data_IF_677653398081
#
_entry.id   IF_677653398081
#
_cell.length_a   1.000
_cell.length_b   1.000
_cell.length_c   1.000
_cell.angle_alpha   90.00
_cell.angle_beta   90.00
_cell.angle_gamma   90.00
#
_symmetry.space_group_name_H-M   'P 1'
#
loop_
_entity.id
_entity.type
_entity.pdbx_description
1 polymer ?
#
# COMPACT_ATOMS: atom_id res chain seq x y z
N UNK A 1 4.06 -15.16 -10.71
CA UNK A 1 5.01 -13.61 -11.21
C UNK A 1 6.39 -14.19 -11.35
N UNK A 2 7.42 -13.22 -11.89
CA UNK A 2 8.89 -13.66 -11.59
C UNK A 2 9.66 -12.77 -10.49
N UNK A 3 10.52 -13.15 -10.20
CA UNK A 3 11.36 -12.24 -9.27
C UNK A 3 11.70 -10.83 -10.31
N UNK A 4 11.93 -9.94 -9.86
CA UNK A 4 11.73 -8.28 -10.38
C UNK A 4 13.50 -8.63 -10.82
N UNK A 5 13.72 -7.63 -11.89
CA UNK A 5 14.73 -7.07 -12.53
C UNK A 5 15.81 -6.30 -11.09
N UNK A 6 16.81 -6.62 -10.59
CA UNK A 6 18.01 -6.49 -9.93
C UNK A 6 17.97 -4.73 -10.20
N UNK A 7 17.89 -3.70 -9.38
CA UNK A 7 18.11 -2.17 -8.90
C UNK A 7 19.84 -2.06 -8.35
N UNK A 8 20.62 -3.14 -7.79
CA UNK A 8 21.93 -2.74 -7.09
C UNK A 8 21.93 -3.70 -6.60
N UNK A 9 23.32 -3.86 -5.90
CA UNK A 9 24.30 -4.95 -5.21
C UNK A 9 23.42 -6.00 -4.37
N UNK A 10 21.82 -4.81 -3.67
CA UNK A 10 21.03 -5.79 -2.64
C UNK A 10 20.26 -6.94 -3.48
N UNK A 11 19.79 -6.23 -4.40
CA UNK A 11 18.49 -6.84 -5.19
C UNK A 11 19.25 -7.96 -6.00
N UNK A 12 20.23 -7.53 -6.68
CA UNK A 12 21.20 -8.31 -7.49
C UNK A 12 21.28 -10.15 -6.29
N UNK A 13 21.94 -9.67 -5.21
CA UNK A 13 22.05 -10.93 -4.44
C UNK A 13 20.61 -11.47 -3.88
N UNK A 14 19.49 -11.04 -3.44
CA UNK A 14 18.71 -11.46 -3.52
C UNK A 14 17.81 -12.27 -4.23
N UNK A 15 18.12 -11.77 -5.81
CA UNK A 15 17.77 -12.46 -6.85
C UNK A 15 18.19 -13.83 -7.18
N UNK A 16 19.95 -13.52 -6.99
CA UNK A 16 20.46 -14.69 -7.13
C UNK A 16 20.20 -15.92 -5.82
N UNK A 17 19.69 -15.49 -5.11
CA UNK A 17 19.55 -16.26 -3.91
C UNK A 17 18.27 -17.30 -3.91
N UNK A 18 17.44 -16.54 -4.21
CA UNK A 18 16.12 -17.33 -4.21
C UNK A 18 16.31 -17.82 -5.33
N UNK A 19 16.57 -17.51 -6.41
CA UNK A 19 16.71 -18.34 -7.66
C UNK A 19 17.48 -19.63 -7.49
N UNK A 20 18.14 -20.04 -6.51
CA UNK A 20 18.84 -20.86 -6.46
C UNK A 20 20.26 -20.99 -7.44
N UNK A 21 20.32 -19.57 -8.28
CA UNK A 21 21.60 -19.83 -9.23
C UNK A 21 22.87 -19.40 -9.12
N UNK A 22 23.10 -19.61 -7.70
CA UNK A 22 24.49 -19.03 -7.14
C UNK A 22 24.72 -19.88 -5.44
N UNK A 23 26.31 -19.72 -4.97
CA UNK A 23 26.49 -19.95 -3.70
C UNK A 23 26.66 -18.74 -3.37
N UNK A 24 25.37 -18.04 -2.76
CA UNK A 24 25.29 -16.86 -2.39
C UNK A 24 26.06 -16.75 -0.75
N UNK A 25 26.93 -15.70 -1.36
CA UNK A 25 28.16 -15.61 0.01
C UNK A 25 26.97 -15.01 1.17
N UNK A 26 27.66 -14.27 1.90
CA UNK A 26 27.18 -14.14 3.16
C UNK A 26 26.04 -12.44 2.39
N UNK A 27 25.15 -11.99 3.35
CA UNK A 27 24.42 -11.12 2.64
C UNK A 27 24.82 -9.93 2.79
N UNK A 28 25.00 -8.58 1.84
CA UNK A 28 25.75 -7.67 1.56
C UNK A 28 24.96 -6.88 2.84
N UNK A 29 26.04 -6.25 3.91
CA UNK A 29 25.40 -5.26 4.93
C UNK A 29 24.67 -4.05 4.62
N UNK A 30 24.50 -3.91 5.55
CA UNK A 30 23.44 -2.24 5.89
C UNK A 30 24.34 -1.19 4.87
N UNK A 31 25.58 -1.08 5.36
CA UNK A 31 26.86 0.11 4.95
C UNK A 31 26.50 -0.47 3.24
N UNK A 32 26.61 -1.36 2.44
CA UNK A 32 26.90 -1.86 1.28
C UNK A 32 25.72 -1.30 -0.16
N UNK A 33 24.18 -0.69 1.09
CA UNK A 33 23.62 -0.51 0.48
C UNK A 33 22.41 0.35 0.77
N UNK A 34 23.16 1.12 1.82
CA UNK A 34 21.86 2.49 2.02
C UNK A 34 22.36 3.66 1.70
N UNK A 35 23.56 3.43 0.61
CA UNK A 35 23.61 4.45 -0.70
C UNK A 35 22.22 4.58 -1.70
N UNK A 36 21.31 3.36 -1.93
CA UNK A 36 20.26 3.36 -3.24
C UNK A 36 18.98 3.02 -2.34
N UNK A 37 18.25 4.25 -2.24
CA UNK A 37 17.12 3.65 -1.71
C UNK A 37 15.97 3.08 -2.78
N UNK A 38 16.24 2.96 -4.10
CA UNK A 38 15.54 2.62 -4.61
C UNK A 38 15.61 0.86 -4.49
N UNK A 39 17.11 0.31 -4.56
CA UNK A 39 17.78 -0.69 -4.32
C UNK A 39 16.63 -1.06 -3.27
N UNK A 40 17.22 -0.46 -2.10
CA UNK A 40 16.19 -0.74 -0.88
C UNK A 40 14.99 -1.35 -1.10
N UNK A 41 14.23 -0.43 -1.76
CA UNK A 41 12.73 -0.15 -2.18
C UNK A 41 12.55 -1.57 -2.61
N UNK A 42 12.85 -1.91 -3.45
CA UNK A 42 12.50 -2.89 -4.40
C UNK A 42 12.86 -4.63 -3.92
N UNK A 43 14.03 -4.73 -2.95
CA UNK A 43 14.59 -5.44 -2.54
C UNK A 43 13.18 -6.06 -1.24
N UNK A 44 13.03 -4.84 -0.64
CA UNK A 44 11.98 -5.22 0.69
C UNK A 44 10.76 -5.15 -0.23
N UNK A 45 10.66 -4.77 -1.21
CA UNK A 45 9.21 -5.41 -1.56
C UNK A 45 9.23 -7.26 -1.72
N UNK A 46 10.69 -7.23 -2.61
CA UNK A 46 10.48 -9.08 -2.83
C UNK A 46 10.48 -9.76 -1.84
N UNK A 47 11.17 -8.95 -0.88
CA UNK A 47 11.34 -10.14 0.96
C UNK A 47 9.46 -10.17 1.16
N UNK A 48 8.94 -8.88 1.18
CA UNK A 48 7.72 -8.87 1.43
C UNK A 48 6.87 -9.90 0.60
N UNK A 49 6.99 -9.82 -0.62
CA UNK A 49 5.65 -10.69 -1.84
C UNK A 49 6.27 -11.96 -1.55
N UNK A 50 7.17 -12.78 -0.52
CA UNK A 50 7.43 -14.27 -0.21
C UNK A 50 6.31 -14.76 0.56
N UNK A 51 5.62 -13.31 1.94
CA UNK A 51 4.46 -13.72 2.74
C UNK A 51 3.13 -13.73 1.72
N UNK A 52 3.11 -13.08 0.61
CA UNK A 52 2.15 -12.88 -0.41
C UNK A 52 1.92 -14.64 -1.42
N UNK A 53 1.85 -14.42 -2.79
CA UNK A 53 1.68 -15.31 -3.51
C UNK A 53 3.15 -15.94 -4.07
N UNK A 54 3.99 -15.10 -3.57
CA UNK A 54 5.71 -15.55 -3.98
C UNK A 54 6.14 -15.36 -5.35
N UNK A 55 7.07 -15.94 -5.60
CA UNK A 55 7.62 -16.33 -6.90
C UNK A 55 8.10 -17.70 -7.78
N UNK A 56 7.50 -17.44 -9.04
CA UNK A 56 7.77 -19.06 -9.47
C UNK A 56 8.93 -19.40 -10.19
N UNK A 57 9.90 -18.59 -9.81
CA UNK A 57 11.18 -18.94 -10.01
C UNK A 57 11.89 -19.00 -8.74
N UNK A 58 11.33 -18.82 -7.28
CA UNK A 58 11.88 -19.02 -5.77
C UNK A 58 11.02 -19.83 -5.43
N UNK A 59 11.99 -20.74 -4.41
CA UNK A 59 11.19 -21.88 -3.46
C UNK A 59 10.41 -21.31 -2.62
N UNK A 60 9.06 -21.66 -2.49
CA UNK A 60 8.56 -21.11 -1.70
C UNK A 60 8.99 -21.45 0.37
N UNK A 61 10.04 -22.52 0.44
CA UNK A 61 10.29 -22.42 1.83
C UNK A 61 11.04 -21.31 1.85
N UNK A 62 11.19 -20.11 1.18
CA UNK A 62 12.05 -19.14 1.44
C UNK A 62 11.88 -17.90 2.18
N UNK A 63 10.07 -17.72 2.23
CA UNK A 63 9.70 -17.30 3.23
C UNK A 63 10.17 -17.10 4.71
N UNK A 64 10.83 -18.76 5.07
CA UNK A 64 11.14 -18.76 6.26
C UNK A 64 13.07 -18.90 6.33
N UNK A 65 13.38 -18.57 5.16
CA UNK A 65 14.74 -18.58 5.28
C UNK A 65 15.63 -17.90 6.31
N UNK A 66 16.01 -18.30 7.23
CA UNK A 66 16.55 -17.30 8.90
C UNK A 66 18.07 -15.78 7.79
N UNK A 67 18.48 -16.43 6.32
CA UNK A 67 19.13 -15.72 6.22
C UNK A 67 18.74 -14.09 5.64
N UNK A 68 17.39 -14.43 4.79
CA UNK A 68 16.55 -13.69 3.94
C UNK A 68 15.51 -12.80 5.15
N UNK A 69 15.24 -13.43 6.22
CA UNK A 69 14.52 -13.04 7.36
C UNK A 69 15.64 -11.93 8.03
N UNK A 70 17.02 -12.12 8.40
CA UNK A 70 17.41 -10.94 8.67
C UNK A 70 17.71 -10.02 7.78
N UNK A 71 17.59 -9.70 6.79
CA UNK A 71 18.04 -8.99 5.68
C UNK A 71 16.28 -7.98 5.34
N UNK A 72 15.64 -9.00 5.89
CA UNK A 72 14.13 -8.46 5.59
C UNK A 72 13.93 -7.23 7.05
N UNK A 73 14.66 -7.71 7.84
CA UNK A 73 14.44 -7.03 9.54
C UNK A 73 14.97 -6.02 9.34
N UNK A 74 16.31 -6.17 8.58
CA UNK A 74 17.12 -4.38 8.76
C UNK A 74 16.31 -3.56 7.94
N UNK A 75 16.13 -4.05 6.52
CA UNK A 75 15.26 -3.04 5.77
C UNK A 75 13.87 -2.17 6.35
N UNK A 76 13.22 -3.46 7.58
CA UNK A 76 11.90 -3.06 7.82
C UNK A 76 12.31 -2.31 9.18
N UNK A 77 13.24 -1.92 9.76
CA UNK A 77 13.74 -1.65 10.70
C UNK A 77 14.59 0.06 10.01
N UNK A 78 14.91 -0.02 8.83
CA UNK A 78 15.47 1.36 8.67
C UNK A 78 14.10 1.44 7.94
N UNK A 79 12.95 1.49 7.07
CA UNK A 79 12.07 1.53 6.85
C UNK A 79 11.33 2.73 7.88
N UNK A 80 10.77 2.04 8.99
CA UNK A 80 9.93 1.98 10.21
C UNK A 80 10.47 3.83 10.57
N UNK A 81 12.18 3.66 10.82
CA UNK A 81 12.35 4.66 11.51
C UNK A 81 12.51 5.35 10.25
N UNK A 82 12.46 5.76 9.03
CA UNK A 82 12.22 7.01 7.98
C UNK A 82 11.14 7.16 8.11
N UNK A 83 9.75 6.57 8.34
CA UNK A 83 8.74 6.85 8.41
C UNK A 83 8.48 7.81 9.67
N UNK A 84 8.90 7.46 10.52
CA UNK A 84 9.03 7.77 12.24
C UNK A 84 9.65 9.31 12.65
N UNK A 85 10.55 9.68 11.52
CA UNK A 85 11.08 10.40 11.69
C UNK A 85 10.37 11.73 11.13
N UNK A 86 9.47 11.24 10.17
CA UNK A 86 8.81 12.11 9.42
C UNK A 86 7.56 12.46 9.99
N UNK A 87 6.88 11.29 10.50
CA UNK A 87 5.51 11.46 11.82
C UNK A 87 6.56 12.39 12.89
N UNK A 88 7.12 12.18 13.47
CA UNK A 88 7.89 12.63 14.44
C UNK A 88 8.23 14.73 13.95
N UNK A 89 8.59 15.12 13.02
CA UNK A 89 8.44 16.10 12.21
C UNK A 89 6.89 16.93 12.36
N UNK A 90 5.89 16.51 12.14
CA UNK A 90 4.65 16.88 12.51
C UNK A 90 4.08 17.56 13.73
N UNK A 91 5.37 17.45 14.85
CA UNK A 91 4.78 17.72 15.89
C UNK A 91 3.50 17.09 16.61
N UNK A 92 3.18 15.43 16.81
CA UNK A 92 1.78 14.97 16.90
C UNK A 92 1.46 15.30 18.22
N UNK A 93 0.44 16.01 18.29
CA UNK A 93 -0.06 15.67 19.67
C UNK A 93 -0.73 14.41 20.05
N UNK A 94 -0.33 14.32 21.45
CA UNK A 94 -0.55 12.71 21.99
C UNK A 94 -2.41 12.87 21.77
N UNK A 95 -3.06 12.09 21.59
CA UNK A 95 -4.50 11.72 21.33
C UNK A 95 -5.52 11.40 23.07
N UNK A 96 -6.15 11.37 23.14
CA UNK A 96 -7.21 10.30 23.99
C UNK A 96 -7.61 9.45 23.43
N UNK A 97 -8.13 8.34 23.86
CA UNK A 97 -8.63 7.15 23.07
C UNK A 97 -10.32 7.50 22.67
N UNK A 98 -10.70 8.19 23.52
CA UNK A 98 -12.10 8.56 22.75
C UNK A 98 -12.15 9.68 21.76
N UNK A 99 -11.26 10.60 21.08
CA UNK A 99 -10.81 10.84 20.81
C UNK A 99 -10.32 11.39 19.06
N UNK A 100 -10.12 9.66 19.37
CA UNK A 100 -9.51 8.81 17.61
C UNK A 100 -9.87 9.31 16.52
N UNK A 101 -11.21 9.29 16.33
CA UNK A 101 -12.38 9.58 15.44
C UNK A 101 -11.87 10.69 14.74
N UNK A 102 -12.10 11.62 16.04
CA UNK A 102 -12.02 13.13 15.47
C UNK A 102 -10.47 13.21 15.23
N UNK A 103 -9.90 12.68 15.60
CA UNK A 103 -8.15 13.30 15.04
C UNK A 103 -7.97 12.61 13.90
N UNK A 104 -8.51 11.53 13.42
CA UNK A 104 -8.75 10.93 12.27
C UNK A 104 -9.07 12.00 11.09
N UNK A 105 -10.47 12.18 11.15
CA UNK A 105 -11.16 13.39 10.99
C UNK A 105 -10.37 14.56 10.54
N UNK A 106 -9.32 14.84 11.25
CA UNK A 106 -8.51 16.13 11.53
C UNK A 106 -7.42 15.59 10.87
N UNK A 107 -6.63 14.64 10.50
CA UNK A 107 -5.23 14.11 10.19
C UNK A 107 -5.85 14.37 8.65
N UNK A 108 -6.92 13.86 7.96
CA UNK A 108 -7.43 13.54 6.51
C UNK A 108 -7.93 14.29 5.98
N UNK A 109 -8.91 15.92 6.88
CA UNK A 109 -8.97 17.08 6.52
C UNK A 109 -7.76 18.10 6.17
N UNK A 110 -6.82 18.25 6.84
CA UNK A 110 -5.08 18.75 6.90
C UNK A 110 -4.76 18.32 5.85
N UNK A 111 -4.82 17.24 5.21
CA UNK A 111 -4.04 16.75 4.36
C UNK A 111 -4.23 17.60 2.89
N UNK A 112 -2.57 17.98 2.50
CA UNK A 112 -2.54 19.31 1.25
C UNK A 112 -1.71 18.42 0.26
N UNK A 113 -1.59 17.36 0.46
CA UNK A 113 -1.04 16.16 -0.55
C UNK A 113 -1.27 16.75 -2.25
N UNK A 114 -0.28 16.77 -2.97
CA UNK A 114 -0.89 16.83 -4.45
C UNK A 114 -1.67 15.84 -5.03
N UNK A 115 -2.74 15.98 -5.63
CA UNK A 115 -3.69 14.94 -5.84
C UNK A 115 -3.69 14.43 -7.59
N UNK A 116 -3.27 13.42 -7.69
CA UNK A 116 -2.71 12.48 -9.03
C UNK A 116 -4.75 12.32 -9.70
N UNK A 117 -5.25 12.67 -8.92
CA UNK A 117 -7.01 12.12 -9.44
C UNK A 117 -7.23 13.23 -10.28
N UNK A 118 -7.39 14.47 -9.31
CA UNK A 118 -7.35 15.86 -9.98
C UNK A 118 -6.43 16.25 -11.22
N UNK A 119 -5.07 15.83 -11.47
CA UNK A 119 -4.85 16.14 -12.58
C UNK A 119 -4.78 14.85 -13.65
N UNK A 120 -5.55 13.85 -13.54
CA UNK A 120 -6.40 12.78 -14.08
C UNK A 120 -7.45 13.09 -14.68
N UNK A 121 -8.20 14.07 -13.68
CA UNK A 121 -9.51 14.46 -14.18
C UNK A 121 -9.49 15.72 -15.38
N UNK A 122 -8.34 16.73 -14.95
CA UNK A 122 -8.31 17.57 -16.16
C UNK A 122 -7.14 17.60 -17.39
N UNK A 123 -5.89 17.27 -16.79
CA UNK A 123 -5.04 17.26 -17.51
C UNK A 123 -3.97 16.16 -17.98
N UNK A 124 -4.65 15.03 -17.71
CA UNK A 124 -3.75 13.85 -17.80
C UNK A 124 -3.99 13.53 -19.47
N UNK A 125 -3.06 12.89 -20.28
CA UNK A 125 -3.12 12.20 -21.54
C UNK A 125 -3.30 10.49 -21.11
N UNK A 126 -3.56 9.92 -22.21
CA UNK A 126 -3.70 8.56 -22.39
C UNK A 126 -2.42 7.86 -21.60
N UNK A 127 -1.05 8.39 -22.43
CA UNK A 127 0.02 7.32 -21.59
C UNK A 127 0.07 7.91 -20.01
N UNK A 128 0.05 9.15 -19.64
CA UNK A 128 0.18 9.60 -18.28
C UNK A 128 -0.76 8.68 -17.01
N UNK A 129 -2.05 8.18 -17.98
CA UNK A 129 -3.46 7.33 -17.25
C UNK A 129 -2.72 5.89 -17.11
N UNK A 130 -2.63 5.56 -18.28
CA UNK A 130 -1.61 4.12 -18.34
C UNK A 130 -0.51 3.66 -17.77
N UNK A 131 0.22 4.96 -17.37
CA UNK A 131 1.50 4.89 -16.25
C UNK A 131 1.08 4.87 -15.41
N UNK A 132 0.03 5.82 -14.39
CA UNK A 132 -0.19 5.49 -13.28
C UNK A 132 -1.15 4.08 -12.89
N UNK A 133 -1.38 3.60 -14.17
CA UNK A 133 -2.65 2.37 -13.77
C UNK A 133 -1.59 1.11 -13.81
N UNK A 134 -0.32 1.41 -14.23
CA UNK A 134 0.88 0.50 -14.23
C UNK A 134 1.19 0.44 -12.52
N UNK A 135 1.70 2.15 -11.91
CA UNK A 135 2.59 2.22 -11.01
C UNK A 135 1.12 0.98 -9.68
N UNK A 136 0.01 2.24 -10.00
CA UNK A 136 -1.27 1.36 -9.52
C UNK A 136 -0.94 -0.06 -8.95
N UNK A 137 -1.01 -0.68 -10.03
CA UNK A 137 -1.19 -2.47 -10.21
C UNK A 137 -0.15 -3.12 -9.54
N UNK A 138 1.04 -2.29 -8.86
CA UNK A 138 1.67 -2.99 -7.57
C UNK A 138 1.27 -3.20 -6.50
N UNK A 139 0.10 -2.34 -6.09
CA UNK A 139 -0.83 -2.59 -4.82
C UNK A 139 -2.65 -3.29 -4.96
N UNK A 140 -2.88 -2.41 -6.35
CA UNK A 140 -4.24 -2.96 -6.27
C UNK A 140 -4.57 -4.19 -6.40
N UNK A 141 -3.78 -5.52 -7.30
CA UNK A 141 -3.73 -6.36 -7.71
C UNK A 141 -3.44 -7.23 -6.39
N UNK A 142 -3.97 -6.98 -5.22
CA UNK A 142 -3.65 -7.60 -3.84
C UNK A 142 -4.32 -6.90 -3.13
N UNK A 143 -4.88 -5.91 -3.60
CA UNK A 143 -6.17 -4.93 -2.60
C UNK A 143 -6.67 -5.74 -1.39
N UNK A 144 -6.30 -5.30 -0.14
CA UNK A 144 -7.09 -5.85 1.29
C UNK A 144 -6.03 -6.64 1.47
N UNK A 145 -5.11 -7.60 0.73
CA UNK A 145 -4.66 -8.60 1.57
C UNK A 145 -3.73 -8.06 3.09
N UNK A 146 -2.85 -6.91 2.55
CA UNK A 146 -1.69 -6.22 4.03
C UNK A 146 -2.77 -6.44 5.14
N UNK A 147 -3.78 -5.81 5.12
CA UNK A 147 -4.86 -5.46 6.06
C UNK A 147 -5.40 -7.15 6.77
N UNK A 148 -5.30 -7.84 6.14
CA UNK A 148 -5.82 -9.43 6.43
C UNK A 148 -5.08 -10.00 7.41
N UNK A 149 -3.65 -9.48 7.22
CA UNK A 149 -2.73 -10.40 8.11
C UNK A 149 -2.84 -9.68 9.96
N UNK A 150 -3.70 -8.22 9.43
CA UNK A 150 -3.65 -7.84 10.94
C UNK A 150 -4.90 -8.47 11.95
N UNK A 151 -5.90 -9.30 10.77
CA UNK A 151 -6.81 -10.01 11.77
C UNK A 151 -6.66 -10.97 13.01
N UNK A 152 -5.97 -12.05 12.76
CA UNK A 152 -5.54 -12.48 14.13
C UNK A 152 -4.99 -11.81 15.44
N UNK A 153 -4.44 -10.61 15.43
CA UNK A 153 -4.49 -9.77 15.91
C UNK A 153 -4.72 -8.30 17.20
N UNK A 154 -6.68 -9.00 16.07
CA UNK A 154 -6.97 -7.24 17.34
C UNK A 154 -8.38 -7.88 18.03
N UNK A 155 -8.38 -7.25 18.75
CA UNK A 155 -9.51 -7.65 19.99
C UNK A 155 -11.08 -7.72 19.75
N UNK A 156 -12.00 -8.12 19.99
CA UNK A 156 -13.07 -8.83 19.17
C UNK A 156 -13.91 -7.84 18.41
N UNK A 157 -13.85 -6.88 19.16
CA UNK A 157 -14.89 -5.36 18.25
C UNK A 157 -14.35 -4.79 16.91
N UNK A 158 -12.79 -4.27 17.20
CA UNK A 158 -12.24 -4.20 15.77
C UNK A 158 -11.53 -5.39 15.33
N UNK A 159 -11.50 -6.52 15.41
CA UNK A 159 -11.96 -7.88 14.71
C UNK A 159 -13.16 -7.97 13.74
N UNK A 160 -14.32 -7.58 14.36
CA UNK A 160 -15.13 -7.82 14.09
C UNK A 160 -16.02 -6.87 12.83
N UNK A 161 -15.67 -5.73 13.03
CA UNK A 161 -15.68 -4.53 12.36
C UNK A 161 -14.88 -4.58 11.06
N UNK A 162 -13.46 -5.20 11.27
CA UNK A 162 -12.58 -5.17 10.00
C UNK A 162 -12.76 -6.39 9.18
N UNK A 163 -13.60 -7.55 10.00
CA UNK A 163 -13.80 -8.51 8.80
C UNK A 163 -14.95 -8.01 7.88
N UNK A 164 -16.24 -7.65 8.41
CA UNK A 164 -17.02 -6.89 7.90
C UNK A 164 -16.73 -6.19 6.81
N UNK A 165 -15.29 -5.20 6.47
CA UNK A 165 -14.96 -4.04 5.61
C UNK A 165 -14.32 -5.47 4.77
N UNK A 166 -13.65 -6.56 5.25
CA UNK A 166 -12.94 -7.18 3.88
C UNK A 166 -13.36 -7.98 3.61
N UNK A 167 -14.81 -8.28 3.76
CA UNK A 167 -15.94 -8.93 3.50
C UNK A 167 -16.26 -8.35 1.94
N UNK A 168 -16.96 -7.26 2.35
CA UNK A 168 -16.96 -6.50 1.14
C UNK A 168 -15.77 -6.31 0.15
N UNK A 169 -14.36 -5.62 0.61
CA UNK A 169 -13.52 -5.82 -0.32
C UNK A 169 -13.24 -7.34 -0.79
N UNK A 170 -13.71 -8.27 -0.35
CA UNK A 170 -13.29 -9.41 -0.92
C UNK A 170 -14.62 -10.34 -1.63
N UNK A 171 -15.44 -9.01 -2.15
CA UNK A 171 -16.47 -9.12 -3.21
C UNK A 171 -17.59 -9.77 -2.78
N UNK A 172 -18.04 -9.85 -1.26
CA UNK A 172 -19.05 -10.10 -1.03
C UNK A 172 -19.11 -12.13 -1.02
N UNK A 173 -17.54 -12.51 -1.30
CA UNK A 173 -17.86 -13.96 -1.32
C UNK A 173 -17.96 -14.24 -3.23
N UNK A 174 -18.58 -13.47 -3.83
CA UNK A 174 -18.37 -13.36 -5.49
C UNK A 174 -17.19 -13.08 -5.91
N UNK A 175 -16.31 -13.85 -6.63
CA UNK A 175 -14.66 -14.15 -7.12
C UNK A 175 -14.78 -12.63 -8.45
N UNK A 176 -16.24 -12.52 -8.99
CA UNK A 176 -16.47 -11.71 -10.09
C UNK A 176 -16.47 -9.79 -9.15
N UNK A 177 -16.32 -9.98 -8.11
CA UNK A 177 -16.41 -8.22 -7.12
C UNK A 177 -15.42 -7.88 -5.99
N UNK A 178 -14.81 -9.09 -6.27
CA UNK A 178 -13.55 -9.24 -5.23
C UNK A 178 -12.68 -7.71 -5.95
N UNK A 179 -12.13 -6.72 -5.21
CA UNK A 179 -11.71 -5.45 -5.80
C UNK A 179 -10.43 -5.71 -6.80
N UNK A 180 -9.38 -6.76 -6.39
CA UNK A 180 -8.06 -6.57 -6.73
C UNK A 180 -8.69 -7.59 -8.50
N UNK A 181 -9.56 -8.34 -8.66
CA UNK A 181 -10.18 -8.66 -9.70
C UNK A 181 -10.63 -8.40 -10.68
N UNK A 182 -11.19 -7.07 -9.89
CA UNK A 182 -12.01 -5.53 -10.91
C UNK A 182 -11.23 -4.62 -11.67
N UNK A 183 -9.99 -4.40 -10.39
CA UNK A 183 -8.85 -4.01 -10.98
C UNK A 183 -7.87 -4.75 -12.32
N UNK A 184 -8.29 -5.84 -12.07
CA UNK A 184 -7.16 -6.94 -13.33
C UNK A 184 -7.99 -6.97 -14.65
N UNK A 185 -9.07 -6.46 -14.67
CA UNK A 185 -10.35 -6.58 -15.52
C UNK A 185 -10.23 -5.64 -15.94
N UNK A 186 -10.37 -3.99 -15.39
CA UNK A 186 -10.19 -3.02 -15.70
C UNK A 186 -8.59 -3.03 -16.46
N UNK A 187 -7.17 -3.58 -16.09
CA UNK A 187 -6.28 -3.57 -17.07
C UNK A 187 -6.43 -3.44 -18.15
N UNK A 188 -6.84 -5.06 -17.81
CA UNK A 188 -7.21 -5.78 -19.69
C UNK A 188 -8.05 -4.72 -20.70
N UNK A 189 -9.32 -4.49 -20.03
CA UNK A 189 -9.89 -3.44 -20.87
C UNK A 189 -9.07 -2.09 -21.60
N UNK A 190 -8.02 -1.80 -20.68
CA UNK A 190 -7.32 -0.47 -21.14
C UNK A 190 -6.27 -0.67 -21.77
N UNK A 191 -6.00 -2.33 -21.71
CA UNK A 191 -4.74 -2.64 -23.36
C UNK A 191 -3.77 -3.00 -22.04
N UNK A 192 -3.89 -3.17 -20.98
CA UNK A 192 -2.33 -3.20 -20.11
C UNK A 192 -2.67 -4.89 -19.64
N UNK A 193 -1.72 -5.14 -19.44
CA UNK A 193 -1.50 -6.73 -18.73
C UNK A 193 -1.97 -6.28 -17.42
N UNK A 194 -2.57 -7.73 -16.72
CA UNK A 194 -2.95 -7.91 -15.55
C UNK A 194 -2.29 -8.82 -14.77
N UNK A 195 -1.32 -9.46 -14.91
CA UNK A 195 -0.72 -10.30 -14.21
C UNK A 195 -0.08 -9.86 -12.95
N UNK A 196 -0.24 -10.40 -11.60
CA UNK A 196 0.55 -9.88 -10.44
C UNK A 196 1.50 -9.37 -10.91
N UNK A 197 2.48 -8.66 -10.32
CA UNK A 197 3.76 -8.27 -10.38
C UNK A 197 3.98 -8.01 -11.89
N UNK A 198 3.28 -7.88 -12.94
CA UNK A 198 3.47 -7.29 -14.16
C UNK A 198 4.18 -5.84 -14.49
N UNK A 199 4.37 -5.18 -13.64
CA UNK A 199 5.21 -3.31 -13.83
C UNK A 199 5.74 -3.81 -13.17
N UNK A 200 5.90 -3.92 -11.81
CA UNK A 200 6.61 -3.94 -11.15
C UNK A 200 8.54 -3.42 -11.31
N UNK A 201 9.15 -3.72 -12.42
CA UNK A 201 10.46 -3.44 -12.61
C UNK A 201 10.09 -1.96 -13.36
N UNK A 202 8.97 -1.61 -13.75
CA UNK A 202 8.68 -0.29 -14.07
C UNK A 202 8.29 0.61 -12.94
N UNK A 203 8.42 0.17 -11.70
CA UNK A 203 7.90 1.01 -10.32
C UNK A 203 8.91 1.95 -10.07
N UNK A 204 8.57 3.03 -9.64
CA UNK A 204 8.99 3.89 -8.75
C UNK A 204 9.26 3.60 -7.82
N UNK A 205 10.41 4.06 -7.25
CA UNK A 205 10.95 3.48 -5.65
C UNK A 205 9.86 4.14 -4.26
N UNK A 206 9.47 5.14 -5.25
CA UNK A 206 8.06 6.27 -4.21
C UNK A 206 6.99 5.25 -4.06
N UNK A 207 6.66 4.45 -4.91
CA UNK A 207 5.75 3.52 -5.31
C UNK A 207 5.86 2.02 -4.13
N UNK A 208 6.86 1.16 -4.34
CA UNK A 208 7.51 0.70 -3.63
C UNK A 208 7.49 0.74 -2.48
N UNK A 209 7.87 2.09 -1.91
CA UNK A 209 8.20 2.21 -0.33
C UNK A 209 6.78 2.53 0.13
N UNK A 210 5.45 3.68 -0.71
CA UNK A 210 4.30 2.68 -0.13
C UNK A 210 3.47 1.41 0.02
N UNK A 211 3.82 0.97 -0.67
CA UNK A 211 3.72 -0.88 -0.90
C UNK A 211 4.06 -1.37 0.53
N UNK A 212 5.54 -0.92 0.66
CA UNK A 212 6.35 -2.24 1.40
C UNK A 212 5.64 -1.31 3.11
N UNK A 213 5.48 -0.12 2.74
CA UNK A 213 4.49 -0.08 4.15
C UNK A 213 3.36 -0.28 4.75
N UNK A 214 2.84 -0.04 4.03
CA UNK A 214 1.31 -1.36 4.14
C UNK A 214 1.83 -2.75 4.39
N UNK A 215 3.05 -2.85 4.15
CA UNK A 215 3.18 -4.90 4.06
C UNK A 215 4.20 -4.46 5.66
N UNK A 216 4.90 -3.68 5.99
CA UNK A 216 5.25 -3.53 7.53
C UNK A 216 4.32 -3.88 8.30
N UNK A 217 3.32 -2.89 7.93
CA UNK A 217 2.38 -2.62 8.95
C UNK A 217 1.66 -3.63 9.11
N UNK A 218 1.03 -4.26 8.06
CA UNK A 218 0.07 -5.16 7.95
C UNK A 218 0.78 -6.82 8.70
N UNK A 219 2.66 -6.91 8.45
CA UNK A 219 2.87 -8.12 9.08
C UNK A 219 3.79 -7.72 10.62
N UNK A 220 3.88 -6.79 11.05
CA UNK A 220 4.42 -7.12 12.22
C UNK A 220 2.95 -6.38 13.35
N UNK A 221 2.80 -7.14 14.38
CA UNK A 221 1.88 -7.21 15.34
C UNK A 221 2.34 -6.44 16.48
N UNK A 222 3.00 -5.54 16.71
CA UNK A 222 3.14 -4.16 17.42
C UNK A 222 2.83 -2.75 16.76
N UNK A 223 2.54 -3.07 15.23
CA UNK A 223 2.15 -1.87 14.66
C UNK A 223 0.91 -2.19 13.86
N UNK A 224 0.12 -3.03 14.93
CA UNK A 224 -1.68 -3.32 14.65
C UNK A 224 -2.43 -2.10 14.45
N UNK A 225 -1.80 -0.77 15.68
CA UNK A 225 -2.63 0.20 15.07
C UNK A 225 -2.21 0.92 14.15
N UNK A 226 -1.59 1.18 14.01
CA UNK A 226 -0.98 1.83 12.83
C UNK A 226 -1.00 1.21 11.90
N UNK A 227 -1.29 -0.27 11.36
CA UNK A 227 -2.40 -0.91 10.19
C UNK A 227 -3.66 -0.56 10.14
N UNK A 228 -4.31 -0.31 11.17
CA UNK A 228 -5.35 0.22 10.98
C UNK A 228 -5.70 1.45 11.04
N UNK A 229 -4.84 2.80 11.46
CA UNK A 229 -5.06 3.73 11.09
C UNK A 229 -4.65 3.88 9.62
N UNK A 230 -3.61 3.33 9.39
CA UNK A 230 -3.51 3.55 7.50
C UNK A 230 -4.61 3.15 6.37
N UNK A 231 -5.14 1.84 7.01
CA UNK A 231 -6.02 1.59 6.28
C UNK A 231 -7.68 2.67 6.64
N UNK A 232 -7.81 3.56 7.68
CA UNK A 232 -8.61 4.13 7.81
C UNK A 232 -8.56 5.46 7.04
N UNK A 233 -7.10 5.83 6.99
CA UNK A 233 -7.17 6.67 6.14
C UNK A 233 -7.30 6.88 4.82
N UNK A 234 -6.77 5.52 4.40
CA UNK A 234 -7.08 4.66 2.94
C UNK A 234 -8.67 4.73 2.33
N UNK A 235 -9.44 4.57 3.32
CA UNK A 235 -11.01 4.49 3.29
C UNK A 235 -11.60 6.06 3.14
N UNK A 236 -11.26 6.81 4.28
CA UNK A 236 -11.64 8.07 4.55
C UNK A 236 -11.45 8.46 3.32
N UNK A 237 -10.27 8.52 2.58
CA UNK A 237 -9.69 9.20 1.27
C UNK A 237 -9.85 8.96 -0.42
N UNK A 238 -10.68 7.85 -0.33
CA UNK A 238 -10.79 6.83 -1.22
C UNK A 238 -12.00 7.16 -3.09
N UNK A 239 -13.12 8.13 -2.20
CA UNK A 239 -14.37 8.21 -3.19
C UNK A 239 -14.04 9.31 -3.75
N UNK A 240 -13.40 10.33 -3.02
CA UNK A 240 -13.20 12.05 -3.74
C UNK A 240 -12.67 12.03 -4.97
N UNK A 241 -11.07 10.88 -4.78
CA UNK A 241 -10.10 10.85 -5.84
C UNK A 241 -10.89 9.88 -7.00
N UNK A 242 -11.27 8.41 -6.58
CA UNK A 242 -12.32 7.73 -7.22
C UNK A 242 -13.16 8.31 -8.40
N UNK A 243 -14.11 9.34 -7.36
CA UNK A 243 -15.20 9.93 -8.33
C UNK A 243 -14.47 10.64 -9.65
N UNK A 244 -13.27 11.46 -9.28
CA UNK A 244 -12.63 12.54 -10.10
C UNK A 244 -11.44 11.20 -11.25
N UNK A 245 -11.27 9.65 -10.63
CA UNK A 245 -10.30 8.96 -12.15
C UNK A 245 -11.59 9.11 -12.58
N UNK A 246 -12.67 8.32 -12.87
CA UNK A 246 -14.20 8.05 -13.41
C UNK A 246 -14.09 9.23 -14.21
N UNK A 247 -14.46 10.60 -14.01
CA UNK A 247 -14.22 11.82 -14.77
C UNK A 247 -12.79 11.92 -15.84
N UNK A 248 -11.47 11.34 -15.62
CA UNK A 248 -10.86 11.74 -16.32
C UNK A 248 -10.47 10.49 -17.36
N UNK A 249 -10.93 9.07 -17.01
CA UNK A 249 -11.25 7.72 -17.75
C UNK A 249 -12.18 8.82 -18.82
N UNK A 250 -13.47 8.88 -18.63
CA UNK A 250 -14.42 8.99 -19.53
C UNK A 250 -14.01 10.51 -20.82
N UNK A 251 -13.49 11.31 -19.91
CA UNK A 251 -13.03 12.47 -20.61
C UNK A 251 -11.28 11.56 -21.46
N UNK A 252 -10.99 11.01 -21.07
CA UNK A 252 -10.08 10.35 -22.02
C UNK A 252 -10.67 8.62 -23.32
N UNK A 253 -12.24 8.80 -22.82
CA UNK A 253 -12.83 7.47 -23.73
C UNK A 253 -12.45 6.10 -23.49
N UNK A 254 -12.01 6.18 -22.23
CA UNK A 254 -11.38 5.13 -21.22
C UNK A 254 -12.69 4.74 -20.57
N UNK A 255 -13.96 4.69 -20.95
CA UNK A 255 -15.28 4.38 -20.46
C UNK A 255 -15.54 2.78 -20.51
N UNK A 256 -15.55 2.15 -19.53
CA UNK A 256 -16.14 0.85 -19.12
C UNK A 256 -15.04 0.22 -18.07
N UNK A 257 -14.63 -1.01 -17.69
CA UNK A 257 -14.66 -1.86 -16.59
C UNK A 257 -13.51 -1.06 -15.74
N UNK A 258 -12.52 0.28 -16.74
CA UNK A 258 -11.23 0.45 -15.27
C UNK A 258 -12.37 1.29 -14.71
N UNK A 259 -13.46 2.44 -15.86
CA UNK A 259 -14.00 3.41 -14.62
C UNK A 259 -14.81 2.89 -13.63
N UNK A 260 -15.74 1.60 -13.86
CA UNK A 260 -16.24 0.72 -13.18
C UNK A 260 -15.52 0.25 -11.57
N UNK A 261 -14.55 -0.08 -11.64
CA UNK A 261 -13.77 -0.60 -10.62
C UNK A 261 -13.48 0.70 -9.38
N UNK A 262 -13.12 2.15 -10.43
CA UNK A 262 -13.02 3.52 -9.52
C UNK A 262 -15.00 3.88 -8.67
N UNK A 263 -15.60 3.43 -9.51
CA UNK A 263 -16.84 3.76 -9.54
C UNK A 263 -17.70 2.79 -8.54
N UNK A 264 -17.07 1.70 -8.00
CA UNK A 264 -17.35 0.77 -6.88
C UNK A 264 -16.86 1.60 -5.68
N UNK A 265 -15.46 2.03 -5.38
CA UNK A 265 -15.30 2.83 -4.42
C UNK A 265 -15.68 4.21 -4.16
N UNK A 266 -16.63 4.50 -5.12
CA UNK A 266 -17.48 6.07 -5.02
C UNK A 266 -18.60 5.79 -4.00
N UNK A 267 -19.32 3.82 -4.38
CA UNK A 267 -20.68 3.30 -3.90
C UNK A 267 -20.29 3.16 -2.38
N UNK A 268 -19.09 3.00 -2.38
CA UNK A 268 -18.85 2.16 -0.85
C UNK A 268 -18.51 3.25 0.50
N UNK A 269 -18.26 4.48 -0.30
CA UNK A 269 -17.65 5.56 0.65
C UNK A 269 -18.07 5.92 1.59
N UNK A 270 -19.51 5.79 2.40
CA UNK A 270 -20.01 6.66 3.56
C UNK A 270 -19.97 5.29 4.87
N UNK A 271 -20.65 4.17 4.10
CA UNK A 271 -19.57 3.11 5.42
C UNK A 271 -18.74 2.82 5.43
N UNK A 272 -17.81 2.42 4.60
CA UNK A 272 -16.47 1.93 4.70
C UNK A 272 -15.50 3.05 5.71
N UNK A 273 -15.75 4.51 5.29
CA UNK A 273 -15.43 5.60 6.27
C UNK A 273 -15.78 5.39 7.47
N UNK A 274 -16.85 5.25 7.95
CA UNK A 274 -17.62 5.16 9.26
C UNK A 274 -17.05 3.45 9.82
N UNK A 275 -16.99 2.43 9.52
CA UNK A 275 -16.30 1.43 9.63
C UNK A 275 -15.11 1.75 10.27
N UNK A 276 -14.10 2.05 9.15
CA UNK A 276 -12.96 2.09 9.65
C UNK A 276 -12.54 3.40 10.87
N UNK A 277 -13.27 4.68 10.82
CA UNK A 277 -12.90 5.60 11.85
C UNK A 277 -13.10 5.45 12.91
N UNK A 278 -14.21 4.57 13.06
CA UNK A 278 -15.06 4.20 14.45
C UNK A 278 -15.50 3.23 15.22
N UNK A 279 -15.72 2.57 14.49
CA UNK A 279 -15.67 0.92 14.25
C UNK A 279 -14.54 0.23 14.68
N UNK A 280 -13.85 0.23 13.76
CA UNK A 280 -12.49 -0.72 13.68
C UNK A 280 -11.34 0.64 14.66
N UNK A 281 -11.26 1.72 14.34
CA UNK A 281 -9.82 2.75 15.13
C UNK A 281 -10.45 3.29 16.28
N UNK A 282 -11.56 3.25 16.04
CA UNK A 282 -11.98 4.13 17.68
C UNK A 282 -12.18 3.23 19.00
N UNK A 283 -12.97 1.79 18.20
CA UNK A 283 -12.96 0.54 19.14
C UNK A 283 -11.51 -0.39 19.33
N UNK A 284 -10.93 0.23 18.58
CA UNK A 284 -9.23 -0.30 18.75
C UNK A 284 -8.43 0.41 19.82
N UNK A 285 -8.91 1.70 19.47
CA UNK A 285 -8.17 2.71 20.97
C UNK A 285 -9.06 2.74 22.43
N UNK A 286 -10.29 3.03 22.51
CA UNK A 286 -10.98 2.01 23.50
C UNK A 286 -10.33 0.85 24.27
N UNK A 287 -9.91 -0.09 23.65
CA UNK A 287 -9.88 -1.90 24.07
C UNK A 287 -8.57 -1.63 24.66
N UNK A 288 -7.83 -1.22 23.54
CA UNK A 288 -6.07 -0.98 23.47
C UNK A 288 -5.81 0.38 23.64
N UNK A 289 -5.63 0.93 24.89
CA UNK A 289 -5.52 2.29 24.85
C UNK A 289 -4.07 2.87 24.44
N UNK A 290 -2.84 1.95 24.28
CA UNK A 290 -1.62 2.10 24.19
C UNK A 290 -1.68 2.20 22.31
N UNK A 291 -2.46 2.05 21.76
CA UNK A 291 -2.52 1.90 20.28
C UNK A 291 -2.93 3.32 19.64
N UNK A 292 -3.39 4.33 20.33
CA UNK A 292 -4.27 5.38 20.02
C UNK A 292 -3.23 6.55 19.29
N UNK A 293 -1.64 6.43 19.94
CA UNK A 293 -0.96 7.06 18.77
C UNK A 293 -0.21 6.53 17.85
N UNK A 294 0.06 5.20 17.78
CA UNK A 294 -0.28 4.25 16.85
C UNK A 294 -0.94 4.34 15.51
N UNK A 295 -2.63 4.86 15.89
CA UNK A 295 -3.53 4.76 14.74
C UNK A 295 -3.20 6.05 14.19
N UNK A 296 -2.86 7.06 14.44
CA UNK A 296 -3.22 8.15 14.21
C UNK A 296 -1.00 8.90 13.12
N UNK A 297 -0.38 7.53 13.45
CA UNK A 297 1.09 7.20 13.30
C UNK A 297 0.73 6.52 11.56
N UNK A 298 -0.33 5.50 11.76
CA UNK A 298 -0.45 4.51 10.62
C UNK A 298 -1.49 5.69 9.30
N UNK A 299 -2.29 6.66 9.53
CA UNK A 299 -2.99 7.04 9.36
C UNK A 299 -2.08 8.31 8.43
N UNK A 300 -0.76 9.05 9.32
CA UNK A 300 -0.21 10.14 8.39
C UNK A 300 0.65 9.01 7.24
N UNK A 301 1.30 7.68 7.57
CA UNK A 301 1.93 7.04 7.41
C UNK A 301 1.23 7.01 5.45
N UNK A 302 0.09 6.70 5.62
CA UNK A 302 -0.80 6.33 4.86
C UNK A 302 -0.83 7.77 3.39
N UNK A 303 -1.13 8.94 4.16
CA UNK A 303 -1.41 9.81 3.37
C UNK A 303 0.61 10.56 3.05
N UNK A 304 1.12 10.58 3.87
CA UNK A 304 2.79 11.18 3.43
C UNK A 304 3.78 10.31 2.07
N UNK A 305 3.12 9.05 2.24
CA UNK A 305 3.82 8.15 1.08
C UNK A 305 2.59 8.09 -0.22
N UNK A 306 1.33 8.39 -0.07
CA UNK A 306 1.18 9.10 -1.30
C UNK A 306 1.05 10.56 -1.50
N UNK A 307 1.64 10.78 -0.54
CA UNK A 307 1.57 12.56 -1.12
C UNK A 307 3.06 12.69 -1.68
N UNK A 308 3.70 11.62 -1.62
CA UNK A 308 5.55 11.39 -2.06
C UNK A 308 5.88 10.92 -3.24
N UNK A 309 4.48 9.74 -3.78
CA UNK A 309 4.29 9.30 -4.77
C UNK A 309 3.73 10.36 -5.81
N UNK A 310 2.62 11.05 -5.49
CA UNK A 310 2.02 11.79 -6.31
C UNK A 310 3.03 12.77 -6.87
N UNK A 311 3.82 13.37 -5.95
CA UNK A 311 4.87 14.21 -6.13
C UNK A 311 5.71 14.07 -7.16
N UNK A 312 6.25 12.49 -7.31
CA UNK A 312 7.31 12.07 -7.36
C UNK A 312 6.74 11.89 -9.13
N UNK A 313 5.75 11.28 -9.53
CA UNK A 313 5.12 10.83 -10.56
C UNK A 313 4.33 12.31 -11.46
N UNK A 314 3.87 13.59 -10.80
CA UNK A 314 3.53 14.40 -11.13
C UNK A 314 4.95 15.40 -11.73
N UNK A 315 5.77 15.41 -11.19
CA UNK A 315 6.71 15.50 -11.54
C UNK A 315 7.54 15.07 -12.86
N UNK A 316 7.81 13.91 -12.51
CA UNK A 316 8.23 12.84 -14.20
C UNK A 316 7.32 13.40 -15.37
N UNK A 317 6.09 13.75 -15.69
CA UNK A 317 5.28 14.00 -16.44
C UNK A 317 5.52 16.10 -16.50
N UNK A 318 6.34 16.18 -15.79
CA UNK A 318 6.26 17.78 -15.87
C UNK A 318 5.03 18.59 -15.38
N UNK A 319 4.20 18.11 -14.93
CA UNK A 319 2.87 19.12 -13.80
C UNK A 319 3.60 19.34 -13.10
N UNK A 320 3.12 20.18 -12.21
CA UNK A 320 2.91 20.99 -10.97
C UNK A 320 1.67 20.52 -9.74
#
# INVERSE_FOLDING_TARGET
MRLPKPRGPLSEWLVARLAGTGVAGAAPTSDSWADSWDDECISLWTLHELSFRGFEDADDRAEWDPGLLGVRHDLETALEARLRERWARTDPAPVAPEDVPAALETVVAEDDGPSLADHVRRHADRDQVLELLRQRSVYHLKESDPSAFVVPRLPVRAKAALMALQFDEYGDGDPNRLHSHLFARGLEAVGLRAEYGAYVDDAMPENLEMNNAGSLLGLHRRLRGAAMGHLAAFEMTSSLPSRKMVQGLERLELDGPMSAYYDEHVEADAIHEHLASRDICGTLAEDEPDQADEILFGAFTCLDVEARFASALLASWGAR
#
